data_IF_488783701432
#
_entry.id   IF_488783701432
#
_cell.length_a   1.000
_cell.length_b   1.000
_cell.length_c   1.000
_cell.angle_alpha   90.00
_cell.angle_beta   90.00
_cell.angle_gamma   90.00
#
_symmetry.space_group_name_H-M   'P 1'
#
loop_
_entity.id
_entity.type
_entity.pdbx_description
1 polymer ?
#
# COMPACT_ATOMS: atom_id res chain seq x y z
N UNK A 1 -5.37 -2.07 -8.71
CA UNK A 1 -5.15 -3.91 -8.49
C UNK A 1 -6.57 -4.07 -8.56
N UNK A 2 -7.05 -5.74 -8.01
CA UNK A 2 -8.26 -6.12 -8.36
C UNK A 2 -9.20 -5.65 -7.32
N UNK A 3 -8.30 -4.97 -5.78
CA UNK A 3 -9.34 -4.32 -4.83
C UNK A 3 -9.91 -3.19 -5.36
N UNK A 4 -9.48 -2.57 -6.11
CA UNK A 4 -10.10 -1.08 -6.97
C UNK A 4 -11.45 -1.76 -7.86
N UNK A 5 -11.17 -2.71 -8.44
CA UNK A 5 -12.51 -3.30 -9.42
C UNK A 5 -13.39 -3.94 -8.70
N UNK A 6 -12.92 -4.44 -7.00
CA UNK A 6 -13.94 -5.07 -6.09
C UNK A 6 -14.55 -3.78 -5.50
N UNK A 7 -14.34 -2.85 -5.12
CA UNK A 7 -14.56 -1.60 -4.78
C UNK A 7 -15.84 -0.83 -5.55
N UNK A 8 -14.33 -0.66 -7.11
CA UNK A 8 -15.90 -0.23 -7.91
C UNK A 8 -17.24 -1.06 -8.08
N UNK A 9 -16.94 -2.45 -8.08
CA UNK A 9 -17.93 -3.05 -8.58
C UNK A 9 -19.65 -2.69 -7.39
N UNK A 10 -19.01 -2.78 -5.96
CA UNK A 10 -19.39 -3.08 -5.03
C UNK A 10 -19.95 -1.70 -4.73
N UNK A 11 -19.41 -0.51 -5.72
CA UNK A 11 -20.16 0.84 -5.30
C UNK A 11 -21.12 1.17 -6.20
N UNK A 12 -21.52 0.34 -7.44
CA UNK A 12 -22.21 -0.08 -8.30
C UNK A 12 -23.62 -0.41 -7.67
N UNK A 13 -23.34 -1.61 -6.93
CA UNK A 13 -24.46 -2.66 -6.94
C UNK A 13 -25.35 -1.69 -5.52
N UNK A 14 -24.07 -1.20 -4.70
CA UNK A 14 -24.61 -0.58 -3.36
C UNK A 14 -25.71 0.55 -4.02
N UNK A 15 -27.05 0.97 -2.86
CA UNK A 15 -27.91 1.57 -2.86
C UNK A 15 -26.96 3.27 -2.46
N UNK A 16 -27.94 4.26 -2.55
CA UNK A 16 -26.98 5.65 -2.31
C UNK A 16 -27.52 5.46 -0.41
N UNK A 17 -26.58 6.12 -0.04
CA UNK A 17 -26.31 5.78 1.65
C UNK A 17 -25.17 4.36 2.01
N UNK A 18 -25.57 3.47 1.17
CA UNK A 18 -25.20 2.04 1.63
C UNK A 18 -24.17 1.98 2.20
N UNK A 19 -23.49 1.77 3.24
CA UNK A 19 -22.15 1.31 3.58
C UNK A 19 -21.07 0.28 2.98
N UNK A 20 -19.86 0.15 2.81
CA UNK A 20 -18.82 -0.70 2.25
C UNK A 20 -18.22 -1.51 3.82
N UNK A 21 -17.96 -2.72 4.33
CA UNK A 21 -16.98 -2.76 5.17
C UNK A 21 -16.09 -3.93 4.73
N UNK A 22 -14.93 -3.40 4.68
CA UNK A 22 -13.73 -4.33 4.36
C UNK A 22 -12.69 -4.47 5.50
N UNK A 23 -12.33 -5.84 5.25
CA UNK A 23 -11.41 -6.46 6.29
C UNK A 23 -10.67 -7.28 5.61
N UNK A 24 -9.63 -6.89 6.17
CA UNK A 24 -8.22 -7.82 5.49
C UNK A 24 -7.40 -8.02 6.47
N UNK A 25 -5.80 -8.22 5.98
CA UNK A 25 -4.87 -8.20 6.56
C UNK A 25 -4.10 -6.04 6.32
N UNK A 26 -3.65 -6.03 7.57
CA UNK A 26 -3.13 -4.36 7.15
C UNK A 26 -2.17 -4.44 5.72
N UNK A 27 -1.91 -4.12 4.79
CA UNK A 27 -0.77 -3.63 3.62
C UNK A 27 0.13 -2.80 4.54
N UNK A 28 0.01 -1.91 5.58
CA UNK A 28 1.24 -1.19 6.28
C UNK A 28 1.59 -1.57 7.30
N UNK A 29 1.22 -3.08 7.90
CA UNK A 29 1.78 -3.60 8.88
C UNK A 29 3.02 -3.79 9.03
N UNK A 30 3.84 -3.79 9.89
CA UNK A 30 5.53 -4.18 9.81
C UNK A 30 5.54 -5.14 9.87
N UNK A 31 4.58 -5.84 10.57
CA UNK A 31 4.66 -7.46 11.12
C UNK A 31 4.76 -8.37 8.93
N UNK A 32 3.85 -8.19 8.68
CA UNK A 32 3.45 -8.20 7.19
C UNK A 32 4.98 -7.46 6.50
N UNK A 33 4.99 -6.72 6.57
CA UNK A 33 5.98 -6.11 5.90
C UNK A 33 7.43 -6.88 5.96
N UNK A 34 8.01 -7.01 7.26
CA UNK A 34 8.47 -8.08 7.79
C UNK A 34 8.34 -9.39 6.88
N UNK A 35 7.52 -10.16 6.95
CA UNK A 35 7.10 -11.50 6.69
C UNK A 35 8.04 -11.19 4.92
N UNK A 36 7.47 -10.12 4.28
CA UNK A 36 7.59 -9.73 2.64
C UNK A 36 9.48 -9.65 2.33
N UNK A 37 10.10 -9.27 3.19
CA UNK A 37 11.48 -8.98 3.13
C UNK A 37 12.63 -10.57 3.07
N UNK A 38 11.45 -11.77 3.12
CA UNK A 38 12.04 -12.92 3.08
C UNK A 38 11.41 -13.57 1.31
N UNK A 39 12.37 -13.72 0.38
CA UNK A 39 12.49 -14.01 -1.07
C UNK A 39 11.50 -15.31 -0.98
N UNK A 40 11.46 -16.30 -0.26
CA UNK A 40 11.05 -17.78 -0.13
C UNK A 40 9.71 -17.35 0.17
N UNK A 41 8.86 -16.53 0.89
CA UNK A 41 7.57 -15.76 1.06
C UNK A 41 6.87 -14.97 -0.21
N UNK A 42 7.58 -14.16 -1.14
CA UNK A 42 7.58 -13.37 -2.01
C UNK A 42 7.32 -14.11 -3.32
N UNK A 43 8.40 -15.23 -3.67
CA UNK A 43 8.15 -15.69 -4.48
C UNK A 43 7.74 -17.08 -4.90
N UNK A 44 7.78 -17.93 -4.35
CA UNK A 44 6.70 -19.49 -4.19
C UNK A 44 5.43 -19.40 -3.39
N UNK A 45 5.27 -18.91 -2.06
CA UNK A 45 3.95 -18.75 -1.29
C UNK A 45 2.71 -18.06 -1.68
N UNK A 46 3.27 -16.38 -1.71
CA UNK A 46 2.30 -15.78 -2.41
C UNK A 46 2.38 -14.74 -3.45
N UNK A 47 2.72 -14.72 -4.70
CA UNK A 47 3.13 -13.98 -5.71
C UNK A 47 2.08 -12.35 -6.18
N UNK A 48 1.12 -12.62 -5.10
CA UNK A 48 0.72 -10.86 -4.85
C UNK A 48 0.49 -10.27 -4.03
N UNK A 49 1.90 -10.92 -2.94
CA UNK A 49 1.73 -10.44 -1.70
C UNK A 49 2.76 -8.83 -1.70
N UNK A 50 3.27 -8.64 -2.51
CA UNK A 50 4.19 -7.52 -3.55
C UNK A 50 3.22 -6.50 -3.77
N UNK A 51 1.93 -7.14 -5.11
CA UNK A 51 1.00 -6.07 -4.90
C UNK A 51 0.19 -5.50 -4.11
N UNK A 52 -0.31 -6.57 -3.12
CA UNK A 52 -1.24 -6.26 -2.07
C UNK A 52 -0.35 -5.14 -1.24
N UNK A 53 0.97 -4.83 -0.85
CA UNK A 53 1.32 -4.02 0.23
C UNK A 53 2.00 -2.24 -0.72
N UNK A 54 1.44 -2.31 -1.75
CA UNK A 54 1.29 -1.41 -2.57
C UNK A 54 -0.42 -0.47 -2.83
N UNK A 55 -1.52 -1.23 -2.03
CA UNK A 55 -2.63 -1.18 -1.65
C UNK A 55 -2.60 0.40 -0.82
N UNK A 56 -2.85 1.46 -1.47
CA UNK A 56 -3.60 2.82 -0.29
C UNK A 56 -4.99 2.74 -0.23
N UNK A 57 -5.16 1.91 1.02
CA UNK A 57 -6.43 1.91 0.83
C UNK A 57 -7.81 3.23 0.91
N UNK A 58 -6.95 4.30 1.39
CA UNK A 58 -7.76 5.42 1.85
C UNK A 58 -8.17 5.82 0.05
N UNK A 59 -7.00 5.93 -0.87
CA UNK A 59 -6.90 6.14 -2.50
C UNK A 59 -8.06 5.50 -3.00
N UNK A 60 -7.94 4.30 -2.87
CA UNK A 60 -8.46 3.43 -3.50
C UNK A 60 -10.30 3.82 -3.02
N UNK A 61 -10.98 3.54 -1.95
CA UNK A 61 -11.92 3.89 -1.41
C UNK A 61 -12.62 5.27 -1.93
N UNK A 62 -11.64 6.62 -1.63
CA UNK A 62 -11.78 7.98 -2.77
C UNK A 62 -12.41 7.81 -4.26
N UNK A 63 -11.23 6.91 -4.85
CA UNK A 63 -11.63 7.05 -6.17
C UNK A 63 -12.63 5.87 -6.44
N UNK A 64 -12.81 4.97 -5.94
CA UNK A 64 -14.16 4.49 -6.21
C UNK A 64 -15.37 4.91 -6.12
N UNK A 65 -15.31 5.73 -5.36
CA UNK A 65 -16.86 6.95 -5.15
C UNK A 65 -17.22 7.07 -3.75
N UNK A 66 -16.31 6.52 -2.68
CA UNK A 66 -16.97 6.45 -1.32
C UNK A 66 -16.27 7.47 -0.21
N UNK A 67 -16.91 7.55 0.85
CA UNK A 67 -16.36 8.24 1.53
C UNK A 67 -16.32 7.43 2.54
N UNK A 68 -14.88 7.47 3.50
CA UNK A 68 -14.17 6.67 4.34
C UNK A 68 -14.92 7.19 5.66
N UNK A 69 -15.60 6.47 6.45
CA UNK A 69 -16.63 7.00 8.14
C UNK A 69 -15.09 6.65 8.74
N UNK A 70 -14.33 5.01 8.99
CA UNK A 70 -13.49 5.38 9.58
C UNK A 70 -12.44 4.22 9.38
N UNK A 71 -11.72 3.98 9.59
CA UNK A 71 -9.97 3.29 9.45
C UNK A 71 -9.57 2.65 11.16
N UNK A 72 -9.66 1.69 11.28
CA UNK A 72 -9.52 0.96 12.43
C UNK A 72 -8.31 -0.20 11.86
N UNK A 73 -7.53 0.09 12.20
CA UNK A 73 -6.16 -0.99 12.33
C UNK A 73 -5.43 -1.56 13.97
N UNK A 74 -5.72 -3.13 14.12
CA UNK A 74 -5.45 -4.09 14.83
C UNK A 74 -4.60 -4.74 14.59
N UNK A 75 -3.41 -5.07 15.15
CA UNK A 75 -2.10 -6.13 14.77
C UNK A 75 -1.99 -6.39 13.22
N UNK A 76 -2.15 -7.15 12.85
CA UNK A 76 -2.20 -7.81 11.45
C UNK A 76 -3.42 -7.12 10.45
N UNK A 77 -4.10 -6.51 11.23
CA UNK A 77 -5.50 -6.26 10.28
C UNK A 77 -5.95 -5.38 10.22
N UNK A 78 -7.04 -4.62 9.06
CA UNK A 78 -7.20 -3.37 8.61
C UNK A 78 -8.48 -3.39 8.56
N UNK A 79 -9.64 -2.92 9.35
CA UNK A 79 -10.86 -2.86 9.01
C UNK A 79 -11.41 -1.19 7.99
N UNK A 80 -12.08 -1.28 7.10
CA UNK A 80 -12.08 0.35 6.49
C UNK A 80 -13.80 0.48 6.34
N UNK A 81 -14.32 1.13 7.14
CA UNK A 81 -15.69 1.28 7.01
C UNK A 81 -15.79 2.75 6.17
N UNK A 82 -16.79 2.33 4.93
CA UNK A 82 -17.01 3.79 3.91
C UNK A 82 -18.30 3.51 3.31
N UNK A 83 -19.15 4.70 3.28
CA UNK A 83 -20.45 5.20 2.95
C UNK A 83 -20.62 5.18 1.14
N UNK A 84 -21.21 4.70 0.05
CA UNK A 84 -21.95 5.50 -1.00
C UNK A 84 -22.26 6.65 -0.59
N UNK A 85 -21.70 7.52 -1.31
CA UNK A 85 -22.58 9.55 -1.06
C UNK A 85 -23.46 9.37 -2.24
N UNK A 86 -24.40 10.26 -1.82
CA UNK A 86 -25.14 10.61 -2.71
C UNK A 86 -24.65 11.59 -3.63
N UNK A 87 -25.80 11.68 -5.00
CA UNK A 87 -25.04 12.29 -5.91
C UNK A 87 -25.16 13.91 -5.53
N UNK A 88 -24.07 14.43 -5.51
CA UNK A 88 -24.16 16.04 -5.15
C UNK A 88 -23.26 16.27 -3.74
N UNK A 89 -23.33 14.91 -2.95
CA UNK A 89 -21.75 15.18 -1.83
C UNK A 89 -20.67 15.08 -2.23
N UNK A 90 -19.95 15.00 -3.03
CA UNK A 90 -18.87 15.07 -3.44
C UNK A 90 -18.65 17.06 -3.46
N UNK A 91 -17.39 17.19 -2.62
CA UNK A 91 -17.08 18.77 -2.44
C UNK A 91 -15.82 18.91 -3.17
N UNK A 92 -15.65 19.87 -4.08
CA UNK A 92 -14.70 20.56 -5.05
C UNK A 92 -12.79 19.96 -4.09
N UNK A 93 -13.20 20.14 -2.60
CA UNK A 93 -12.06 19.90 -2.20
C UNK A 93 -11.04 18.38 -1.74
N UNK A 94 -11.99 17.23 -2.36
CA UNK A 94 -11.81 16.60 -2.68
C UNK A 94 -11.18 16.06 -3.88
N UNK A 95 -10.29 17.07 -4.66
CA UNK A 95 -9.77 16.96 -5.62
C UNK A 95 -9.15 15.91 -5.45
N UNK A 96 -8.81 15.30 -6.78
CA UNK A 96 -7.93 13.80 -6.81
C UNK A 96 -6.58 14.73 -6.96
N UNK A 97 -5.58 14.34 -5.90
CA UNK A 97 -4.37 14.48 -6.07
C UNK A 97 -3.82 13.59 -7.32
N UNK A 98 -3.41 14.21 -8.33
CA UNK A 98 -2.89 13.60 -9.35
C UNK A 98 -1.65 12.39 -9.25
N UNK A 99 -2.07 11.70 -9.87
CA UNK A 99 -0.57 10.51 -9.64
C UNK A 99 0.88 11.35 -10.00
N UNK A 100 1.61 11.34 -8.73
CA UNK A 100 3.05 11.73 -8.27
C UNK A 100 3.28 10.05 -8.26
N UNK A 101 3.66 9.25 -9.42
CA UNK A 101 4.43 7.49 -9.05
C UNK A 101 5.91 8.52 -8.25
N UNK A 102 5.93 8.39 -7.35
CA UNK A 102 7.34 8.09 -6.72
C UNK A 102 8.28 6.88 -7.58
N UNK A 103 8.60 7.13 -8.75
CA UNK A 103 9.52 5.89 -9.00
C UNK A 103 10.62 6.18 -7.64
N UNK A 104 11.00 5.09 -6.99
CA UNK A 104 11.55 5.52 -5.82
C UNK A 104 13.11 5.30 -6.70
N UNK A 105 14.05 6.49 -7.15
CA UNK A 105 14.86 6.82 -6.89
C UNK A 105 15.88 5.96 -5.77
N UNK A 106 16.27 4.35 -6.52
CA UNK A 106 17.43 3.98 -5.54
C UNK A 106 18.62 4.32 -6.03
N UNK A 107 19.21 4.86 -5.16
CA UNK A 107 20.76 5.38 -5.51
C UNK A 107 21.43 4.28 -5.63
N UNK A 108 21.58 4.35 -7.03
CA UNK A 108 22.84 3.25 -7.65
C UNK A 108 24.20 3.62 -6.93
N UNK A 109 25.21 2.42 -5.89
CA UNK A 109 26.35 2.46 -5.74
C UNK A 109 27.53 3.84 -6.30
N UNK A 110 28.00 4.38 -5.10
CA UNK A 110 29.21 4.50 -5.12
C UNK A 110 30.19 3.65 -4.60
N UNK A 111 30.75 2.96 -5.17
CA UNK A 111 32.33 2.55 -4.76
C UNK A 111 32.90 3.61 -4.87
N UNK A 112 33.85 4.08 -4.05
CA UNK A 112 34.75 4.93 -3.53
C UNK A 112 36.04 3.42 -3.13
N UNK A 113 36.79 3.79 -4.55
CA UNK A 113 38.15 3.76 -4.29
C UNK A 113 39.10 4.27 -3.92
N UNK A 114 39.43 3.54 -2.63
CA UNK A 114 40.23 4.05 -2.41
C UNK A 114 42.00 2.85 -1.93
N UNK A 115 42.50 3.22 -2.83
CA UNK A 115 43.86 1.92 -2.76
C UNK A 115 44.95 2.98 -2.10
N UNK A 116 45.20 1.93 -1.44
CA UNK A 116 47.13 2.21 -0.72
C UNK A 116 47.35 3.00 0.47
N UNK A 117 47.69 2.07 1.31
CA UNK A 117 49.00 2.10 1.82
C UNK A 117 49.19 0.51 3.20
N UNK A 118 50.16 -0.04 2.61
CA UNK A 118 50.80 -1.28 3.22
C UNK A 118 51.28 -0.81 4.37
N UNK A 119 51.11 -1.50 5.34
CA UNK A 119 52.15 -1.53 6.48
C UNK A 119 52.32 -2.92 7.02
N UNK A 120 53.36 -3.65 6.89
CA UNK A 120 54.22 -4.87 7.08
C UNK A 120 53.96 -5.37 8.64
N UNK A 121 53.44 -6.54 8.96
CA UNK A 121 53.66 -6.74 10.07
C UNK A 121 53.42 -8.84 10.03
N UNK A 122 54.53 -9.30 10.39
CA UNK A 122 55.34 -10.45 10.21
C UNK A 122 54.64 -11.45 11.26
N UNK A 123 54.29 -12.55 11.25
CA UNK A 123 53.81 -13.34 12.40
C UNK A 123 54.93 -13.43 13.52
N UNK A 124 54.95 -13.73 15.12
CA UNK A 124 55.54 -13.83 15.24
C UNK A 124 54.40 -15.42 16.38
#
# INVERSE_FOLDING_TARGET
GVTFRILKEAHRILRKGGCFLFVDQDPESPTIRRQLAVPEITGYIEPYLADFCSINLPKYFRRAGYKVITTNREGVFVAVLARKLDEGELSDDDELEEDTLVVGDDPILEQTAEEDKADVLTPC
#
